data_IF_753081740718
#
_entry.id   IF_753081740718
#
_cell.length_a   1.000
_cell.length_b   1.000
_cell.length_c   1.000
_cell.angle_alpha   90.00
_cell.angle_beta   90.00
_cell.angle_gamma   90.00
#
_symmetry.space_group_name_H-M   'P 1'
#
loop_
_entity.id
_entity.type
_entity.pdbx_description
1 polymer ?
#
# COMPACT_ATOMS: atom_id res chain seq x y z
N UNK A 1 -14.10 18.99 -28.06
CA UNK A 1 -13.05 17.68 -28.04
C UNK A 1 -12.93 18.26 -26.86
N UNK A 2 -12.41 17.52 -25.42
CA UNK A 2 -11.91 17.63 -24.68
C UNK A 2 -11.44 15.63 -24.02
N UNK A 3 -10.73 15.16 -24.66
CA UNK A 3 -10.34 13.95 -23.94
C UNK A 3 -9.62 14.07 -22.55
N UNK A 4 -10.99 13.64 -21.71
CA UNK A 4 -10.10 13.34 -20.10
C UNK A 4 -9.38 12.47 -20.06
N UNK A 5 -8.24 12.45 -19.84
CA UNK A 5 -6.83 11.82 -19.93
C UNK A 5 -7.14 11.25 -18.34
N UNK A 6 -7.95 9.98 -18.15
CA UNK A 6 -7.25 9.35 -16.97
C UNK A 6 -5.77 9.13 -16.72
N UNK A 7 -5.80 8.93 -15.37
CA UNK A 7 -4.41 8.99 -14.95
C UNK A 7 -4.40 7.34 -15.33
N UNK A 8 -3.27 7.05 -16.05
CA UNK A 8 -2.92 5.24 -16.30
C UNK A 8 -2.83 4.81 -14.50
N UNK A 9 -3.43 3.82 -14.33
CA UNK A 9 -3.54 2.84 -13.26
C UNK A 9 -2.05 2.41 -13.60
N UNK A 10 -0.86 2.83 -12.81
CA UNK A 10 0.21 2.13 -12.95
C UNK A 10 0.12 0.81 -12.13
N UNK A 11 0.12 -0.34 -12.98
CA UNK A 11 0.08 -1.54 -12.79
C UNK A 11 1.50 -2.13 -12.35
N UNK A 12 0.59 -2.11 -10.43
CA UNK A 12 1.95 -2.46 -9.85
C UNK A 12 2.89 -3.76 -10.46
N UNK A 13 3.99 -3.45 -10.48
CA UNK A 13 5.15 -4.29 -11.34
C UNK A 13 4.35 -5.55 -11.27
N UNK A 14 4.46 -5.69 -12.54
CA UNK A 14 4.23 -7.59 -13.33
C UNK A 14 5.57 -8.06 -13.21
N UNK A 15 6.21 -8.43 -11.84
CA UNK A 15 7.47 -9.12 -11.70
C UNK A 15 6.87 -10.11 -10.95
N UNK A 16 7.05 -10.97 -10.69
CA UNK A 16 6.21 -12.56 -10.25
C UNK A 16 7.03 -12.86 -9.12
N UNK A 17 7.36 -11.95 -8.39
CA UNK A 17 7.79 -11.96 -6.70
C UNK A 17 7.65 -9.97 -6.33
N UNK A 18 6.47 -10.02 -5.79
CA UNK A 18 6.40 -8.46 -4.70
C UNK A 18 6.61 -9.62 -3.33
N UNK A 19 7.97 -8.43 -2.81
CA UNK A 19 8.06 -8.43 -1.54
C UNK A 19 7.05 -8.06 -0.74
N UNK A 20 6.51 -9.22 0.12
CA UNK A 20 5.57 -9.15 1.12
C UNK A 20 6.05 -8.74 2.62
N UNK A 21 5.78 -7.78 2.70
CA UNK A 21 5.71 -6.91 4.64
C UNK A 21 5.00 -7.34 5.56
N UNK A 22 5.33 -7.24 6.69
CA UNK A 22 4.42 -7.64 8.11
C UNK A 22 4.02 -5.88 8.31
N UNK A 23 2.89 -6.35 9.22
CA UNK A 23 2.60 -5.14 9.72
C UNK A 23 3.31 -4.10 10.38
N UNK A 24 4.63 -4.79 10.79
CA UNK A 24 5.77 -4.00 11.57
C UNK A 24 6.54 -3.26 10.84
N UNK A 25 6.87 -3.96 9.79
CA UNK A 25 7.67 -3.22 8.82
C UNK A 25 7.04 -1.68 7.99
N UNK A 26 5.54 -1.96 7.86
CA UNK A 26 5.00 -1.18 6.98
C UNK A 26 4.55 -0.02 7.80
N UNK A 27 4.39 -0.22 9.13
CA UNK A 27 4.17 0.96 10.22
C UNK A 27 5.28 1.47 10.54
N UNK A 28 6.91 1.08 10.98
CA UNK A 28 8.09 1.83 10.77
C UNK A 28 8.41 2.80 9.41
N UNK A 29 7.74 2.14 7.54
CA UNK A 29 7.43 3.33 6.84
C UNK A 29 6.52 4.27 6.89
N UNK A 30 5.46 3.96 7.89
CA UNK A 30 4.50 5.15 7.91
C UNK A 30 4.75 5.87 9.00
N UNK A 31 5.49 6.14 9.89
CA UNK A 31 6.15 6.35 11.23
C UNK A 31 4.39 5.56 12.19
N UNK A 32 4.08 4.98 11.76
CA UNK A 32 2.59 4.72 13.10
C UNK A 32 2.94 3.74 14.00
N UNK A 33 1.50 3.50 14.27
CA UNK A 33 1.65 1.84 15.09
C UNK A 33 1.47 0.71 13.96
N UNK A 34 1.79 -0.67 14.44
CA UNK A 34 1.10 -1.71 13.34
C UNK A 34 -0.38 -1.51 13.93
N UNK A 35 -1.10 -1.85 14.53
CA UNK A 35 -2.45 -1.74 15.03
C UNK A 35 -3.39 -0.53 14.04
N UNK A 36 -2.87 0.25 13.92
CA UNK A 36 -3.01 1.44 12.71
C UNK A 36 -2.95 0.81 11.11
N UNK A 37 -2.29 0.48 10.84
CA UNK A 37 -1.74 -0.40 9.82
C UNK A 37 -3.03 -1.44 9.28
N UNK A 38 -2.91 -2.23 10.59
CA UNK A 38 -4.11 -3.24 10.69
C UNK A 38 -5.42 -2.71 10.55
N UNK A 39 -5.76 -1.41 11.32
CA UNK A 39 -6.97 -0.69 10.95
C UNK A 39 -7.12 -0.55 9.38
N UNK A 40 -6.19 -0.20 8.83
CA UNK A 40 -6.01 0.46 7.40
C UNK A 40 -6.47 -0.78 6.50
N UNK A 41 -6.04 -1.63 6.52
CA UNK A 41 -6.59 -3.13 6.03
C UNK A 41 -8.01 -3.49 6.55
N UNK A 42 -7.88 -3.22 7.32
CA UNK A 42 -9.56 -3.49 7.43
C UNK A 42 -10.50 -2.51 7.29
N UNK A 43 -10.25 -1.32 7.03
CA UNK A 43 -10.87 -0.48 6.29
C UNK A 43 -10.97 -0.26 4.56
N UNK A 44 -10.28 -1.49 4.05
CA UNK A 44 -9.98 -1.50 2.77
C UNK A 44 -9.39 -0.59 2.28
N UNK A 45 -8.43 0.34 2.76
CA UNK A 45 -7.69 1.32 2.72
C UNK A 45 -6.02 0.91 2.45
N UNK A 46 -5.36 -0.29 2.82
CA UNK A 46 -4.31 -0.66 2.18
C UNK A 46 -5.12 -2.42 1.90
N UNK A 47 -4.71 -3.20 0.63
CA UNK A 47 -4.86 -4.05 0.12
C UNK A 47 -3.57 -5.79 1.55
N UNK A 48 -4.54 -6.16 2.14
CA UNK A 48 -3.44 -7.39 2.78
C UNK A 48 -3.77 -8.70 2.31
N UNK A 49 -2.66 -9.52 2.62
CA UNK A 49 -3.16 -10.99 2.41
C UNK A 49 -2.73 -11.69 3.42
N UNK A 50 -3.24 -12.15 3.89
CA UNK A 50 -3.22 -13.11 5.62
C UNK A 50 -2.51 -14.83 4.51
N UNK A 51 -1.61 -15.32 5.60
CA UNK A 51 -0.91 -16.65 6.31
C UNK A 51 -2.11 -17.23 6.18
N UNK A 52 -1.71 -18.89 6.05
CA UNK A 52 -2.68 -19.47 6.79
C UNK A 52 -3.28 -19.37 8.44
N UNK A 53 -1.89 -19.37 9.13
CA UNK A 53 -2.04 -18.47 10.11
C UNK A 53 -2.87 -17.46 11.10
N UNK A 54 -2.92 -16.55 9.97
CA UNK A 54 -3.89 -15.12 10.18
C UNK A 54 -2.85 -14.07 10.16
N UNK A 55 -2.04 -14.28 9.97
CA UNK A 55 -1.12 -12.81 10.06
C UNK A 55 -1.52 -12.19 8.99
N UNK A 56 -1.46 -10.48 8.91
CA UNK A 56 -1.50 -10.13 7.52
C UNK A 56 -0.01 -9.59 7.41
N UNK A 57 -0.02 -10.08 5.70
CA UNK A 57 0.99 -9.79 4.75
C UNK A 57 0.68 -8.42 3.65
N UNK A 58 1.70 -7.55 3.25
CA UNK A 58 1.20 -6.34 2.86
C UNK A 58 2.29 -6.55 1.33
N UNK A 59 1.81 -5.84 0.28
CA UNK A 59 2.62 -6.01 -1.13
C UNK A 59 3.42 -4.73 -0.78
N UNK A 60 4.76 -4.79 -0.97
CA UNK A 60 5.67 -3.84 -0.85
C UNK A 60 5.57 -2.19 -2.20
N UNK A 61 5.35 -2.88 -2.93
CA UNK A 61 4.93 -2.23 -4.48
C UNK A 61 3.75 -0.94 -3.78
N UNK A 62 2.09 -1.52 -3.39
CA UNK A 62 1.10 -1.03 -3.11
C UNK A 62 1.83 -0.20 -1.84
N UNK A 63 2.21 -0.57 -0.95
CA UNK A 63 2.58 0.55 0.35
C UNK A 63 3.33 1.69 -0.59
N UNK A 64 4.51 1.46 -1.07
CA UNK A 64 5.45 1.87 -1.39
C UNK A 64 4.96 3.08 -2.67
N UNK A 65 3.55 2.76 -3.07
CA UNK A 65 2.74 3.45 -4.21
C UNK A 65 2.20 4.70 -2.98
N UNK A 66 1.27 4.54 -2.06
CA UNK A 66 0.45 4.80 -1.19
C UNK A 66 1.64 6.28 -0.49
N UNK A 67 2.90 5.52 0.04
CA UNK A 67 3.39 6.56 0.49
C UNK A 67 4.10 7.68 -0.36
N UNK A 68 4.10 7.31 -1.88
CA UNK A 68 4.29 8.64 -2.73
C UNK A 68 3.25 9.54 -3.01
N UNK A 69 2.11 8.85 -3.16
CA UNK A 69 0.85 9.51 -2.91
C UNK A 69 0.29 10.37 -1.83
N UNK A 70 0.82 10.36 -0.89
CA UNK A 70 0.64 10.99 0.48
C UNK A 70 1.81 12.23 0.49
N UNK A 71 2.85 11.85 -0.19
CA UNK A 71 4.03 12.61 0.01
C UNK A 71 3.75 14.07 -1.10
N UNK A 72 3.58 13.37 -2.36
CA UNK A 72 2.77 13.98 -3.65
C UNK A 72 1.84 15.07 -2.75
N UNK A 73 0.98 15.11 -2.56
CA UNK A 73 -0.25 15.63 -2.02
C UNK A 73 -0.34 16.77 -0.73
N UNK A 74 0.85 16.55 0.17
CA UNK A 74 1.32 17.19 0.79
C UNK A 74 2.15 18.60 -0.28
N UNK A 75 2.99 18.44 -1.19
CA UNK A 75 3.90 19.02 -1.56
C UNK A 75 3.05 19.99 -2.45
N UNK A 76 1.50 20.33 -2.54
CA UNK A 76 0.72 21.33 -3.84
C UNK A 76 0.01 22.27 -2.25
#
# INVERSE_FOLDING_TARGET
MTAFTAPSRALGSVSGQDTLLTPGQVAALFHVDPKTVTRWAHAGRLGSLRTPGGHRRFRESEVMQLLRSLTTEARV
#
